data_IF_859723288667
#
_entry.id   IF_859723288667
#
_cell.length_a   1.000
_cell.length_b   1.000
_cell.length_c   1.000
_cell.angle_alpha   90.00
_cell.angle_beta   90.00
_cell.angle_gamma   90.00
#
_symmetry.space_group_name_H-M   'P 1'
#
loop_
_entity.id
_entity.type
_entity.pdbx_description
1 polymer ?
#
# COMPACT_ATOMS: atom_id res chain seq x y z
N UNK A 1 -5.83 -10.07 13.05
CA UNK A 1 -6.81 -9.60 11.83
C UNK A 1 -5.80 -8.08 11.35
N UNK A 2 -5.69 -8.53 10.13
CA UNK A 2 -4.62 -6.87 9.59
C UNK A 2 -5.62 -6.62 8.23
N UNK A 3 -5.40 -5.10 7.84
CA UNK A 3 -6.00 -4.71 6.67
C UNK A 3 -5.23 -4.16 5.86
N UNK A 4 -5.61 -4.09 4.38
CA UNK A 4 -4.95 -3.28 3.72
C UNK A 4 -6.11 -2.46 2.36
N UNK A 5 -5.60 -1.56 1.45
CA UNK A 5 -6.40 -1.12 1.21
C UNK A 5 -7.44 -0.03 1.71
N UNK A 6 -6.71 0.51 2.75
CA UNK A 6 -7.49 1.48 3.55
C UNK A 6 -7.99 2.85 2.39
N UNK A 7 -7.00 3.11 1.89
CA UNK A 7 -7.17 5.02 1.34
C UNK A 7 -7.97 4.31 0.32
N UNK A 8 -8.04 3.03 -0.40
CA UNK A 8 -9.12 3.06 -1.69
C UNK A 8 -10.28 2.39 -0.59
N UNK A 9 -10.66 2.09 0.26
CA UNK A 9 -11.87 1.95 1.22
C UNK A 9 -12.31 3.17 1.69
N UNK A 10 -11.49 4.54 2.09
CA UNK A 10 -12.00 5.69 2.19
C UNK A 10 -12.54 6.10 1.15
N UNK A 11 -11.59 6.48 0.28
CA UNK A 11 -12.27 7.23 -1.32
C UNK A 11 -13.16 6.34 -1.68
N UNK A 12 -13.08 5.34 -2.45
CA UNK A 12 -14.66 4.79 -2.74
C UNK A 12 -15.71 4.83 -2.21
N UNK A 13 -15.76 4.51 -0.45
CA UNK A 13 -16.96 4.24 0.01
C UNK A 13 -17.71 5.79 0.68
N UNK A 14 -16.49 6.78 1.32
CA UNK A 14 -16.51 8.06 1.94
C UNK A 14 -16.30 9.09 0.80
N UNK A 15 -15.73 9.17 0.30
CA UNK A 15 -15.13 9.88 -1.22
C UNK A 15 -14.16 11.08 0.27
N UNK A 16 -13.37 10.49 0.77
CA UNK A 16 -12.30 10.79 1.65
C UNK A 16 -10.93 10.56 1.26
N UNK A 17 -10.35 12.11 1.04
CA UNK A 17 -8.71 11.35 0.58
C UNK A 17 -7.62 11.65 1.83
N UNK A 18 -6.37 11.61 1.49
CA UNK A 18 -5.91 11.77 2.95
C UNK A 18 -5.65 12.89 3.99
N UNK A 19 -6.69 13.68 3.28
CA UNK A 19 -6.28 15.40 3.67
C UNK A 19 -7.14 15.31 4.54
N UNK A 20 -8.26 14.88 3.96
CA UNK A 20 -9.98 14.99 4.79
C UNK A 20 -9.49 13.57 5.66
N UNK A 21 -9.17 12.57 5.97
CA UNK A 21 -9.05 11.61 6.92
C UNK A 21 -8.17 12.07 8.17
N UNK A 22 -7.03 12.82 7.98
CA UNK A 22 -6.23 13.37 9.51
C UNK A 22 -7.12 14.20 9.87
N UNK A 23 -8.32 14.82 9.22
CA UNK A 23 -9.36 15.61 9.97
C UNK A 23 -10.33 14.31 10.94
N UNK A 24 -10.05 14.42 12.20
CA UNK A 24 -10.80 13.24 12.65
C UNK A 24 -12.32 13.83 12.91
N UNK A 25 -12.38 15.23 12.97
CA UNK A 25 -14.24 15.31 13.27
C UNK A 25 -14.98 15.58 11.38
N UNK A 26 -13.94 15.56 10.64
CA UNK A 26 -14.85 16.05 9.76
C UNK A 26 -14.75 14.48 8.79
N UNK A 27 -14.33 13.32 9.26
CA UNK A 27 -13.68 12.07 9.30
C UNK A 27 -14.09 11.00 9.83
N UNK A 28 -15.23 11.29 10.69
CA UNK A 28 -15.75 10.62 11.91
C UNK A 28 -16.52 9.27 11.68
N UNK A 29 -17.48 9.73 10.33
CA UNK A 29 -18.18 8.37 10.30
C UNK A 29 -17.10 7.22 9.45
N UNK A 30 -15.74 7.41 8.80
CA UNK A 30 -14.95 6.56 8.67
C UNK A 30 -14.49 5.80 10.10
N UNK A 31 -14.01 6.84 10.62
CA UNK A 31 -13.40 6.46 11.80
C UNK A 31 -14.31 5.61 12.63
N UNK A 32 -15.98 5.81 12.60
CA UNK A 32 -16.70 4.97 13.47
C UNK A 32 -17.04 3.92 12.58
N UNK A 33 -16.76 3.53 11.49
CA UNK A 33 -16.63 2.59 10.62
C UNK A 33 -15.54 1.45 11.05
N UNK A 34 -14.19 1.88 11.28
CA UNK A 34 -13.06 1.25 11.13
C UNK A 34 -13.27 0.88 13.00
N UNK A 35 -13.46 1.73 13.98
CA UNK A 35 -13.99 1.22 15.57
C UNK A 35 -15.23 0.08 15.20
N UNK A 36 -15.65 -0.06 13.83
CA UNK A 36 -17.11 -1.44 14.32
C UNK A 36 -16.67 -2.48 13.76
N UNK A 37 -15.39 -2.24 12.30
CA UNK A 37 -14.71 -3.17 12.52
C UNK A 37 -13.71 -4.12 13.83
N UNK A 38 -13.10 -3.05 14.16
CA UNK A 38 -12.49 -3.75 15.71
C UNK A 38 -13.65 -4.31 16.23
N UNK A 39 -14.15 -3.46 16.71
CA UNK A 39 -15.69 -4.66 17.39
C UNK A 39 -15.98 -6.01 16.87
N UNK A 40 -16.38 -5.96 15.57
CA UNK A 40 -16.57 -7.44 15.05
C UNK A 40 -15.49 -8.47 15.44
N UNK A 41 -13.76 -7.49 15.39
CA UNK A 41 -13.14 -8.91 15.42
C UNK A 41 -12.97 -9.13 16.85
N UNK A 42 -13.46 -8.74 18.05
CA UNK A 42 -13.72 -8.54 19.19
C UNK A 42 -14.39 -9.55 19.56
N UNK A 43 -16.17 -9.35 18.95
CA UNK A 43 -17.04 -10.06 19.36
C UNK A 43 -16.58 -11.22 18.93
N UNK A 44 -16.02 -11.81 17.32
CA UNK A 44 -16.06 -13.13 16.75
C UNK A 44 -14.71 -13.86 17.63
N UNK A 45 -14.20 -13.05 18.12
CA UNK A 45 -12.54 -13.49 18.46
C UNK A 45 -12.99 -14.29 20.00
N UNK A 46 -14.02 -13.76 20.82
CA UNK A 46 -14.22 -13.93 22.29
C UNK A 46 -15.45 -15.04 22.04
N UNK A 47 -16.83 -15.54 20.83
CA UNK A 47 -17.12 -16.41 20.74
C UNK A 47 -16.78 -17.52 20.17
N UNK A 48 -15.72 -17.29 19.52
CA UNK A 48 -15.11 -18.16 18.51
C UNK A 48 -14.04 -19.32 20.12
N UNK A 49 -13.60 -18.48 20.43
CA UNK A 49 -12.54 -18.89 22.00
C UNK A 49 -13.52 -19.45 23.21
N UNK A 50 -14.67 -19.11 23.03
CA UNK A 50 -16.00 -19.47 23.86
C UNK A 50 -15.98 -21.04 23.80
N UNK A 51 -16.40 -20.97 22.21
CA UNK A 51 -16.82 -22.65 21.70
C UNK A 51 -16.17 -23.22 21.73
N UNK A 52 -14.73 -23.02 21.63
CA UNK A 52 -13.08 -23.73 21.63
C UNK A 52 -12.64 -24.19 22.80
N UNK A 53 -13.31 -23.66 24.19
CA UNK A 53 -13.19 -23.75 25.81
C UNK A 53 -11.68 -23.43 25.76
N UNK A 54 -11.24 -22.20 24.81
CA UNK A 54 -10.45 -21.79 24.83
C UNK A 54 -9.98 -20.43 25.45
N UNK A 55 -8.70 -19.95 25.86
CA UNK A 55 -8.78 -18.20 26.28
C UNK A 55 -8.97 -17.42 25.22
N UNK A 56 -9.50 -16.23 25.42
CA UNK A 56 -9.59 -15.21 24.52
C UNK A 56 -8.01 -14.72 24.33
N UNK A 57 -7.56 -14.43 22.57
CA UNK A 57 -6.37 -13.94 22.22
C UNK A 57 -6.10 -12.57 22.86
N UNK A 58 -4.99 -12.33 23.40
CA UNK A 58 -4.12 -11.34 24.13
C UNK A 58 -3.99 -9.72 23.20
N UNK A 59 -4.09 -10.36 21.70
CA UNK A 59 -4.28 -9.38 20.19
C UNK A 59 -4.77 -9.60 19.47
N UNK A 60 -6.01 -8.98 18.54
CA UNK A 60 -6.89 -9.13 18.09
C UNK A 60 -6.37 -8.51 16.49
N UNK A 61 -6.25 -7.51 16.92
CA UNK A 61 -6.04 -6.15 15.60
C UNK A 61 -4.22 -5.73 15.12
N UNK A 62 -3.87 -5.82 14.30
CA UNK A 62 -2.77 -5.15 13.68
C UNK A 62 -2.56 -5.01 12.18
N UNK A 63 -1.79 -3.76 12.21
CA UNK A 63 -1.65 -3.42 10.25
C UNK A 63 -0.12 -4.20 9.95
N UNK A 64 0.35 -5.29 9.47
CA UNK A 64 1.55 -5.29 8.23
C UNK A 64 1.11 -4.73 7.31
N UNK A 65 2.38 -4.01 6.95
CA UNK A 65 2.56 -3.71 4.91
C UNK A 65 2.48 -5.55 4.22
N UNK A 66 1.04 -5.75 3.81
CA UNK A 66 1.70 -6.89 2.94
C UNK A 66 1.81 -6.63 1.90
N UNK A 67 2.76 -6.52 1.42
CA UNK A 67 3.13 -6.34 -0.41
C UNK A 67 2.69 -6.98 -1.27
N UNK A 68 3.16 -8.34 -0.74
CA UNK A 68 2.63 -9.73 -2.09
C UNK A 68 0.93 -9.04 -2.40
N UNK A 69 0.13 -9.32 -1.16
CA UNK A 69 -1.11 -9.18 -1.18
C UNK A 69 -1.64 -8.07 -1.62
N UNK A 70 -1.02 -6.92 -1.20
CA UNK A 70 -1.85 -5.26 -1.22
C UNK A 70 -1.34 -5.33 -3.06
N UNK A 71 -0.07 -5.65 -3.57
CA UNK A 71 0.80 -5.97 -4.61
C UNK A 71 -0.52 -6.72 -5.71
N UNK A 72 -0.91 -7.88 -5.35
CA UNK A 72 -1.88 -8.52 -6.61
C UNK A 72 -3.20 -7.87 -6.74
N UNK A 73 -3.81 -7.26 -5.41
CA UNK A 73 -5.06 -6.13 -6.13
C UNK A 73 -4.35 -4.83 -6.12
N UNK A 74 -3.63 -4.53 -6.47
CA UNK A 74 -2.48 -2.82 -6.71
C UNK A 74 -3.48 -1.80 -5.65
N UNK A 75 -3.52 -2.41 -4.53
CA UNK A 75 -3.77 -1.62 -3.35
C UNK A 75 -2.66 -0.73 -2.66
N UNK A 76 -3.31 0.24 -1.51
CA UNK A 76 -1.89 0.65 -0.98
C UNK A 76 -1.79 -0.31 0.42
N UNK A 77 -0.68 0.03 1.06
CA UNK A 77 0.29 -1.25 1.85
C UNK A 77 -0.17 -1.23 2.94
N UNK A 78 -1.29 -2.46 3.42
CA UNK A 78 -1.67 -1.50 4.84
C UNK A 78 -1.85 -0.41 5.42
N UNK A 79 -1.23 0.63 6.08
CA UNK A 79 -1.43 1.50 6.33
C UNK A 79 -0.95 2.96 5.51
N UNK A 80 0.08 2.42 4.32
CA UNK A 80 1.14 3.60 4.57
C UNK A 80 0.09 4.11 2.94
N UNK A 81 0.52 5.44 2.80
CA UNK A 81 -0.05 6.35 1.75
C UNK A 81 0.90 5.43 0.62
N UNK A 82 0.60 5.49 -0.58
CA UNK A 82 0.90 5.07 -1.63
C UNK A 82 2.01 5.63 -2.49
N UNK A 83 3.54 5.08 -2.94
CA UNK A 83 4.80 5.92 -2.74
C UNK A 83 4.70 6.51 -3.84
N UNK A 84 4.00 5.60 -5.56
CA UNK A 84 3.29 6.38 -6.90
C UNK A 84 2.12 6.52 -6.74
N UNK A 85 1.67 7.29 -7.85
CA UNK A 85 0.49 7.09 -8.68
C UNK A 85 0.90 6.28 -9.35
N UNK A 86 1.93 6.11 -10.74
CA UNK A 86 1.54 5.39 -11.96
C UNK A 86 2.67 5.57 -11.76
N UNK A 87 3.93 4.15 -12.30
CA UNK A 87 5.09 3.33 -12.16
C UNK A 87 5.51 2.71 -13.85
N UNK A 88 5.97 2.57 -13.93
CA UNK A 88 6.93 1.13 -14.26
C UNK A 88 7.06 0.14 -13.24
N UNK A 89 6.56 -0.86 -13.15
CA UNK A 89 7.37 -1.84 -12.60
C UNK A 89 8.23 -2.72 -13.40
N UNK A 90 9.72 -2.87 -12.99
CA UNK A 90 10.76 -3.55 -13.70
C UNK A 90 10.58 -5.03 -13.00
N UNK A 91 10.61 -6.09 -13.77
CA UNK A 91 10.66 -7.39 -13.81
C UNK A 91 11.78 -8.01 -14.35
N UNK A 92 12.50 -8.77 -13.60
CA UNK A 92 13.98 -9.43 -14.40
C UNK A 92 13.75 -10.57 -14.94
N UNK A 93 13.87 -10.64 -16.04
CA UNK A 93 14.35 -12.16 -16.60
C UNK A 93 15.82 -12.54 -17.14
N UNK A 94 16.11 -13.63 -17.29
CA UNK A 94 17.28 -14.08 -17.55
C UNK A 94 16.99 -13.51 -19.48
N UNK A 95 18.43 -13.37 -20.13
CA UNK A 95 18.23 -12.56 -21.25
C UNK A 95 17.93 -13.43 -22.38
N UNK A 96 18.15 -14.97 -22.08
CA UNK A 96 17.84 -15.52 -23.13
C UNK A 96 16.32 -16.35 -22.79
N UNK A 97 15.23 -16.12 -21.98
CA UNK A 97 14.17 -16.21 -22.07
C UNK A 97 13.11 -16.05 -23.02
N UNK A 98 12.82 -16.70 -24.10
CA UNK A 98 11.70 -16.54 -25.07
C UNK A 98 10.82 -15.35 -24.48
N UNK A 99 10.26 -15.15 -23.16
CA UNK A 99 9.15 -14.70 -22.54
C UNK A 99 9.73 -12.92 -23.03
N UNK A 100 11.06 -12.59 -23.14
CA UNK A 100 11.76 -11.16 -23.34
C UNK A 100 12.04 -11.01 -24.27
N UNK A 101 11.43 -11.62 -25.73
CA UNK A 101 11.41 -11.50 -26.56
C UNK A 101 10.25 -11.02 -27.19
N UNK A 102 9.25 -11.53 -26.69
CA UNK A 102 7.33 -11.94 -26.74
C UNK A 102 6.86 -10.62 -25.97
N UNK A 103 7.64 -9.87 -24.97
CA UNK A 103 6.97 -9.06 -24.43
C UNK A 103 7.32 -7.96 -24.94
N UNK A 104 9.04 -7.60 -25.66
CA UNK A 104 9.58 -6.33 -26.67
C UNK A 104 8.80 -6.80 -28.06
N UNK A 105 8.40 -7.77 -28.65
CA UNK A 105 7.49 -7.58 -29.54
C UNK A 105 6.11 -7.47 -29.52
N UNK A 106 5.50 -7.41 -28.62
CA UNK A 106 3.87 -6.94 -27.79
C UNK A 106 4.74 -5.44 -27.34
N UNK A 107 5.29 -4.96 -27.38
CA UNK A 107 6.04 -3.71 -27.43
C UNK A 107 5.23 -3.10 -25.72
N UNK A 108 6.37 -4.28 -24.91
CA UNK A 108 6.77 -3.61 -23.25
C UNK A 108 7.92 -2.73 -23.62
N UNK A 109 8.38 -2.15 -22.36
CA UNK A 109 9.46 -1.19 -22.41
C UNK A 109 10.27 -2.62 -22.00
N UNK A 110 11.82 -2.89 -22.52
CA UNK A 110 12.86 -3.83 -21.74
C UNK A 110 14.01 -2.93 -22.00
N UNK A 111 15.12 -3.14 -20.99
CA UNK A 111 16.57 -3.00 -20.97
C UNK A 111 17.18 -4.15 -20.42
N UNK A 112 18.43 -4.22 -20.91
CA UNK A 112 19.26 -4.77 -20.66
C UNK A 112 20.09 -4.34 -19.50
N UNK A 113 20.51 -5.29 -18.91
CA UNK A 113 21.22 -4.78 -17.62
C UNK A 113 22.99 -4.95 -17.98
N UNK A 114 23.49 -3.54 -17.09
CA UNK A 114 24.70 -4.07 -17.47
C UNK A 114 25.54 -4.74 -16.42
N UNK A 115 25.06 -4.21 -14.63
CA UNK A 115 25.81 -4.53 -13.57
C UNK A 115 25.26 -6.25 -13.71
N UNK A 116 24.23 -7.04 -14.38
CA UNK A 116 24.20 -8.34 -14.03
C UNK A 116 23.59 -8.55 -15.52
N UNK A 117 25.14 -9.52 -15.69
CA UNK A 117 25.10 -9.52 -17.15
C UNK A 117 24.11 -10.74 -17.15
N UNK A 118 23.55 -11.32 -18.38
CA UNK A 118 22.56 -11.80 -18.97
C UNK A 118 21.20 -11.57 -18.28
N UNK A 119 20.79 -10.81 -17.93
CA UNK A 119 19.53 -10.14 -17.40
C UNK A 119 18.80 -9.42 -17.87
N UNK A 120 18.01 -9.15 -18.31
CA UNK A 120 17.40 -8.30 -19.03
C UNK A 120 15.86 -8.02 -18.07
N UNK A 121 15.37 -6.68 -17.73
CA UNK A 121 14.21 -6.26 -17.09
C UNK A 121 13.00 -6.01 -18.44
N UNK A 122 12.02 -6.06 -17.95
CA UNK A 122 10.77 -5.71 -18.64
C UNK A 122 9.96 -5.11 -17.90
N UNK A 123 9.13 -3.79 -18.22
CA UNK A 123 8.63 -2.80 -17.75
C UNK A 123 7.11 -2.92 -17.91
N UNK A 124 6.12 -3.05 -16.57
CA UNK A 124 5.09 -3.07 -17.22
C UNK A 124 4.19 -1.93 -15.98
N UNK A 125 3.61 -1.14 -17.47
CA UNK A 125 3.35 -0.11 -16.49
C UNK A 125 1.73 -0.26 -15.56
N UNK A 126 1.96 0.48 -14.31
CA UNK A 126 0.83 0.01 -13.20
C UNK A 126 0.68 1.26 -13.04
N UNK A 127 -0.65 0.89 -12.08
CA UNK A 127 -1.41 2.23 -12.00
C UNK A 127 -2.08 1.06 -10.55
N UNK A 128 -2.03 2.45 -9.57
CA UNK A 128 -2.64 1.86 -8.10
C UNK A 128 -4.10 1.88 -8.35
N UNK A 129 -4.89 1.39 -7.55
CA UNK A 129 -6.48 1.06 -7.53
C UNK A 129 -7.07 2.62 -6.43
N UNK A 130 -6.11 3.09 -6.06
CA UNK A 130 -6.73 4.68 -5.80
C UNK A 130 -6.94 5.45 -6.56
N UNK A 131 -5.78 5.46 -7.73
CA UNK A 131 -5.69 6.22 -8.99
C UNK A 131 -6.31 5.99 -9.21
N UNK A 132 -6.90 5.06 -9.98
CA UNK A 132 -8.23 4.64 -10.75
C UNK A 132 -9.11 4.55 -10.41
N UNK A 133 -9.88 5.00 -8.82
CA UNK A 133 -11.03 5.38 -8.23
C UNK A 133 -10.59 6.76 -8.25
N UNK A 134 -9.49 7.34 -8.44
CA UNK A 134 -10.12 8.97 -8.31
C UNK A 134 -9.76 10.00 -10.18
N UNK A 135 -9.60 8.88 -10.75
CA UNK A 135 -9.76 9.03 -11.93
C UNK A 135 -11.16 9.46 -12.48
N UNK A 136 -11.20 10.30 -13.50
CA UNK A 136 -12.36 10.57 -13.94
C UNK A 136 -12.30 9.93 -15.62
N UNK A 137 -13.47 9.58 -16.24
CA UNK A 137 -13.73 8.95 -17.64
C UNK A 137 -12.54 9.72 -18.57
N UNK A 138 -12.15 10.64 -18.27
CA UNK A 138 -10.68 11.03 -19.32
C UNK A 138 -9.45 11.25 -18.58
N UNK A 139 -9.14 9.95 -17.73
CA UNK A 139 -8.24 9.53 -16.96
C UNK A 139 -7.72 10.71 -16.01
N UNK A 140 -8.05 11.89 -15.72
CA UNK A 140 -7.75 13.25 -15.21
C UNK A 140 -8.15 13.50 -13.56
N UNK A 141 -7.15 13.32 -12.84
CA UNK A 141 -7.30 12.98 -11.20
C UNK A 141 -8.52 13.79 -11.01
N UNK A 142 -9.22 13.30 -10.51
CA UNK A 142 -10.40 14.53 -10.23
C UNK A 142 -10.38 15.61 -8.77
N UNK A 143 -11.02 16.16 -8.16
CA UNK A 143 -10.77 16.73 -6.58
C UNK A 143 -9.92 16.10 -5.48
N UNK A 144 -10.43 14.68 -5.96
CA UNK A 144 -9.77 13.86 -5.34
C UNK A 144 -8.52 13.28 -5.18
N UNK A 145 -7.63 14.42 -4.27
CA UNK A 145 -6.20 14.35 -4.96
C UNK A 145 -5.41 12.86 -4.14
N UNK A 146 -5.08 12.44 -4.95
CA UNK A 146 -4.41 11.26 -4.03
C UNK A 146 -3.10 11.68 -3.82
N UNK A 147 -3.00 11.53 -2.43
CA UNK A 147 -1.78 12.23 -1.60
C UNK A 147 -0.83 10.65 -1.30
N UNK A 148 0.33 11.05 -2.19
CA UNK A 148 2.25 10.41 -2.19
C UNK A 148 2.27 10.44 -0.78
N UNK A 149 2.81 9.56 0.09
CA UNK A 149 4.01 9.51 0.83
C UNK A 149 5.07 10.51 0.74
N UNK A 150 5.79 11.24 -0.49
CA UNK A 150 6.55 12.26 -1.17
C UNK A 150 5.74 13.67 -0.96
N UNK A 151 4.56 13.38 -0.96
CA UNK A 151 3.74 14.58 -1.12
C UNK A 151 3.06 14.85 0.90
N UNK A 152 2.98 14.26 1.23
CA UNK A 152 2.40 14.45 2.86
C UNK A 152 3.65 14.58 3.44
N UNK A 153 3.17 15.72 4.43
CA UNK A 153 3.83 16.01 5.68
C UNK A 153 4.50 15.46 6.75
N UNK A 154 5.44 14.95 7.14
CA UNK A 154 5.99 13.84 8.35
C UNK A 154 4.43 14.27 9.43
N UNK A 155 4.23 15.19 9.94
CA UNK A 155 3.12 15.37 11.38
C UNK A 155 1.45 14.75 10.79
N UNK A 156 1.52 14.89 9.44
CA UNK A 156 0.08 14.33 8.34
C UNK A 156 0.12 12.90 8.69
N UNK A 157 1.29 12.20 8.48
CA UNK A 157 1.52 10.67 8.57
C UNK A 157 1.60 10.44 10.14
N UNK A 158 1.85 10.87 11.11
CA UNK A 158 1.97 10.65 12.51
C UNK A 158 0.54 11.08 12.89
N UNK A 159 -0.47 11.79 12.79
CA UNK A 159 -1.52 12.01 13.10
C UNK A 159 -2.53 10.84 12.20
N UNK A 160 -2.25 10.47 10.97
CA UNK A 160 -2.75 8.97 10.38
C UNK A 160 -2.39 7.95 11.13
N UNK A 161 -1.28 7.53 12.08
CA UNK A 161 -1.29 6.66 12.55
C UNK A 161 -1.83 6.35 13.93
N UNK A 162 -1.73 8.07 14.58
CA UNK A 162 -2.45 8.11 15.67
C UNK A 162 -3.80 7.91 15.51
N UNK A 163 -4.59 8.28 14.77
CA UNK A 163 -5.93 8.24 14.25
C UNK A 163 -6.08 6.39 13.97
N UNK A 164 -5.46 5.84 13.09
CA UNK A 164 -5.47 4.50 13.06
C UNK A 164 -4.88 3.40 14.32
N UNK A 165 -4.21 4.11 15.30
CA UNK A 165 -4.20 3.53 16.69
C UNK A 165 -5.34 3.45 17.80
N UNK A 166 -5.97 4.45 17.35
CA UNK A 166 -7.12 5.10 18.39
C UNK A 166 -8.33 4.15 17.53
N UNK A 167 -8.18 4.33 16.57
CA UNK A 167 -10.00 3.32 15.86
C UNK A 167 -10.12 2.20 15.35
N UNK A 168 -8.80 1.18 15.20
CA UNK A 168 -8.70 -0.35 14.65
C UNK A 168 -7.95 -0.68 15.36
N UNK A 169 -6.79 -0.21 16.07
CA UNK A 169 -5.55 -1.01 17.07
C UNK A 169 -6.23 -1.38 18.01
N UNK A 170 -6.26 -0.27 18.91
CA UNK A 170 -7.16 0.02 20.33
C UNK A 170 -8.83 -0.02 20.14
N UNK A 171 -9.60 0.72 19.26
CA UNK A 171 -10.76 0.41 18.82
C UNK A 171 -11.96 1.22 20.05
N UNK A 172 -12.98 2.13 20.09
CA UNK A 172 -13.58 2.38 20.14
C UNK A 172 -14.78 2.45 20.37
N UNK A 173 -15.85 2.60 21.15
CA UNK A 173 -17.45 2.56 20.97
C UNK A 173 -18.25 3.32 20.11
N UNK A 174 -19.48 3.77 20.45
CA UNK A 174 -19.78 4.27 19.00
C UNK A 174 -19.92 5.93 19.13
N UNK A 175 -19.47 6.48 20.20
CA UNK A 175 -19.36 7.91 20.63
C UNK A 175 -17.67 8.27 20.29
N UNK A 176 -16.58 7.07 20.31
CA UNK A 176 -15.47 7.33 19.48
C UNK A 176 -14.74 7.54 21.05
N UNK A 177 -14.73 7.09 22.23
CA UNK A 177 -14.04 6.85 23.13
C UNK A 177 -13.37 5.57 23.19
N UNK A 178 -12.25 5.39 23.57
CA UNK A 178 -11.76 4.44 23.61
C UNK A 178 -12.06 2.96 24.56
N UNK A 179 -12.28 1.94 24.03
CA UNK A 179 -12.73 0.85 24.81
C UNK A 179 -11.73 0.75 25.81
N UNK A 180 -12.60 -0.05 26.81
CA UNK A 180 -11.76 -0.29 28.34
C UNK A 180 -10.61 -1.46 28.34
N UNK A 181 -10.46 -2.26 27.52
CA UNK A 181 -9.44 -3.07 27.13
C UNK A 181 -8.74 -2.71 25.96
N UNK A 182 -7.52 -2.75 25.87
CA UNK A 182 -6.51 -2.78 24.94
C UNK A 182 -6.52 -3.89 23.89
N UNK A 183 -6.48 -4.55 23.43
CA UNK A 183 -6.60 -5.50 22.57
C UNK A 183 -5.89 -5.49 21.34
N UNK A 184 -5.43 -4.37 21.07
CA UNK A 184 -4.68 -4.15 19.47
C UNK A 184 -2.97 -4.61 19.73
N UNK A 185 -2.31 -4.77 18.17
CA UNK A 185 -0.89 -4.32 18.79
C UNK A 185 -0.24 -3.32 18.41
N UNK A 186 0.17 -3.17 17.32
CA UNK A 186 0.58 -2.06 16.46
C UNK A 186 0.52 -1.75 15.11
N UNK A 187 0.50 -0.46 14.60
CA UNK A 187 0.81 -0.03 13.05
C UNK A 187 2.15 -0.40 12.41
N UNK A 188 2.73 -1.29 11.85
CA UNK A 188 3.44 -1.30 11.64
C UNK A 188 3.81 -0.34 10.15
N UNK A 189 4.99 1.40 10.19
CA UNK A 189 4.62 1.68 9.74
C UNK A 189 5.76 2.85 9.37
N UNK A 190 6.47 2.93 7.62
CA UNK A 190 7.29 3.44 7.74
C UNK A 190 7.01 4.59 7.12
N UNK A 191 7.22 5.67 8.04
CA UNK A 191 7.20 7.45 7.50
C UNK A 191 8.31 7.63 6.39
N UNK A 192 7.97 8.30 5.05
CA UNK A 192 8.52 8.37 4.24
C UNK A 192 8.72 10.35 4.10
N UNK A 193 9.78 10.92 3.62
CA UNK A 193 9.78 12.50 3.92
C UNK A 193 11.06 12.75 2.65
N UNK A 194 10.62 13.90 2.14
CA UNK A 194 12.02 14.14 1.32
C UNK A 194 13.06 15.38 2.08
N UNK A 195 14.09 14.99 2.23
CA UNK A 195 15.15 15.54 2.65
C UNK A 195 15.41 17.36 2.49
N UNK A 196 15.44 17.37 1.05
CA UNK A 196 15.79 18.58 0.08
C UNK A 196 13.85 19.77 0.87
N UNK A 197 12.78 19.11 1.02
CA UNK A 197 11.51 19.78 1.68
C UNK A 197 11.63 19.95 3.13
N UNK A 198 12.47 19.08 3.63
CA UNK A 198 12.31 19.21 5.47
C UNK A 198 13.48 19.20 5.77
N UNK A 199 13.58 20.43 6.48
CA UNK A 199 14.40 21.02 7.46
C UNK A 199 14.77 20.21 8.17
N UNK A 200 16.20 19.51 8.84
CA UNK A 200 16.21 18.45 9.55
C UNK A 200 15.77 19.00 11.04
N UNK A 201 15.95 20.51 11.51
CA UNK A 201 15.78 21.06 12.73
C UNK A 201 13.95 20.62 12.71
N UNK A 202 13.25 21.11 12.02
CA UNK A 202 11.75 20.62 11.83
C UNK A 202 11.34 19.31 11.74
N UNK A 203 12.16 18.40 11.09
CA UNK A 203 12.10 17.18 11.80
C UNK A 203 11.79 16.32 12.77
N UNK A 204 13.57 16.73 13.09
CA UNK A 204 13.77 16.55 14.47
C UNK A 204 12.38 16.96 15.70
N UNK A 205 12.22 18.15 15.36
CA UNK A 205 11.10 18.88 16.26
C UNK A 205 9.70 17.65 16.10
N UNK A 206 9.21 17.58 15.06
CA UNK A 206 8.05 16.62 14.58
C UNK A 206 8.25 15.15 15.31
N UNK A 207 9.51 14.51 15.10
CA UNK A 207 9.48 13.00 15.55
C UNK A 207 9.72 13.24 17.11
N UNK A 208 10.23 14.49 17.75
CA UNK A 208 10.29 14.41 18.88
C UNK A 208 9.14 14.62 19.80
N UNK A 209 8.46 15.34 19.18
CA UNK A 209 6.84 15.72 19.66
C UNK A 209 5.78 14.41 19.77
N UNK A 210 5.58 13.39 18.38
CA UNK A 210 4.98 12.84 18.06
C UNK A 210 5.42 11.32 18.05
N UNK A 211 6.53 11.39 18.06
CA UNK A 211 6.65 9.47 18.30
C UNK A 211 6.34 9.32 19.45
N UNK A 212 6.23 9.78 20.43
CA UNK A 212 5.89 9.21 21.94
C UNK A 212 4.51 8.85 22.16
N UNK A 213 3.15 9.81 20.68
CA UNK A 213 2.03 9.66 21.07
C UNK A 213 1.75 8.30 20.21
N UNK A 214 2.50 7.32 19.22
CA UNK A 214 2.24 6.27 19.11
C UNK A 214 3.13 4.75 19.17
N UNK A 215 2.78 3.99 19.18
CA UNK A 215 3.29 2.86 19.71
C UNK A 215 4.78 2.71 18.59
N UNK A 216 4.54 2.76 17.10
CA UNK A 216 5.79 2.28 16.31
C UNK A 216 6.03 3.18 15.55
N UNK A 217 7.02 3.68 14.86
CA UNK A 217 7.03 4.23 13.70
C UNK A 217 8.31 4.55 12.73
N UNK A 218 8.86 3.88 11.58
CA UNK A 218 10.14 3.71 11.52
C UNK A 218 10.45 4.99 10.54
N UNK A 219 10.93 6.04 10.15
CA UNK A 219 11.92 6.80 9.72
C UNK A 219 12.19 6.65 8.33
N UNK A 220 12.24 6.67 6.84
CA UNK A 220 13.08 6.77 5.68
C UNK A 220 12.91 7.64 5.03
N UNK A 221 13.95 8.56 4.92
CA UNK A 221 14.09 9.50 3.75
C UNK A 221 13.75 9.07 2.59
N UNK A 222 13.18 9.92 1.72
CA UNK A 222 13.20 9.49 -0.31
C UNK A 222 14.67 9.90 -0.56
N UNK A 223 15.39 8.95 -1.12
CA UNK A 223 16.91 9.00 -1.57
C UNK A 223 16.24 8.93 -3.74
N UNK A 224 16.41 10.32 -4.03
CA UNK A 224 16.24 10.16 -5.91
C UNK A 224 17.60 9.36 -6.46
N UNK A 225 18.59 9.59 -5.70
CA UNK A 225 19.78 9.36 -6.10
C UNK A 225 19.90 7.40 -6.23
N UNK A 226 19.83 6.27 -7.58
CA UNK A 226 19.70 5.51 -7.74
C UNK A 226 21.37 4.77 -7.26
N UNK A 227 22.09 3.89 -6.30
CA UNK A 227 22.88 3.56 -6.54
C UNK A 227 22.78 2.68 -7.06
N UNK A 228 22.42 1.90 -8.04
CA UNK A 228 21.65 1.07 -8.84
C UNK A 228 21.24 1.29 -10.18
N UNK A 229 21.76 0.00 -11.13
CA UNK A 229 21.45 0.84 -12.59
C UNK A 229 19.70 1.03 -13.03
N UNK A 230 18.99 0.46 -12.20
CA UNK A 230 17.60 0.86 -12.20
C UNK A 230 16.44 0.70 -10.94
N UNK A 231 15.28 0.83 -10.96
CA UNK A 231 14.28 0.87 -9.71
C UNK A 231 13.80 0.00 -10.15
N UNK A 232 13.23 -1.06 -9.51
CA UNK A 232 12.21 -2.24 -9.23
C UNK A 232 10.81 -1.72 -9.81
N UNK A 233 10.79 -0.65 -8.98
CA UNK A 233 9.42 0.54 -9.90
C UNK A 233 9.42 2.01 -9.77
N UNK A 234 9.72 2.44 -11.14
CA UNK A 234 9.86 3.52 -11.25
C UNK A 234 8.87 4.65 -11.47
N UNK A 235 8.96 5.83 -10.70
CA UNK A 235 8.25 6.61 -11.44
C UNK A 235 8.13 7.21 -12.77
N UNK A 236 6.85 7.65 -13.07
CA UNK A 236 6.66 8.03 -14.55
C UNK A 236 5.42 8.78 -14.65
N UNK A 237 5.68 9.68 -15.34
CA UNK A 237 4.55 10.70 -15.86
C UNK A 237 3.27 10.31 -15.84
N UNK A 238 2.03 11.20 -16.13
CA UNK A 238 0.86 10.37 -16.93
C UNK A 238 1.11 9.98 -18.39
N UNK A 239 1.86 10.91 -18.98
CA UNK A 239 1.51 11.08 -20.65
C UNK A 239 2.65 9.85 -21.24
N UNK A 240 3.93 9.32 -20.01
CA UNK A 240 4.77 8.40 -20.37
C UNK A 240 4.11 7.11 -19.98
N UNK A 241 2.90 6.76 -18.87
CA UNK A 241 2.11 5.61 -18.26
C UNK A 241 1.55 5.79 -19.72
N UNK A 242 0.87 6.66 -20.30
CA UNK A 242 -0.19 6.35 -21.51
C UNK A 242 0.57 6.07 -22.60
N UNK A 243 1.77 6.66 -23.03
CA UNK A 243 2.34 6.06 -24.10
C UNK A 243 2.72 4.61 -24.13
N UNK A 244 3.19 4.45 -22.43
CA UNK A 244 3.75 3.02 -22.38
C UNK A 244 2.63 1.53 -22.49
N UNK A 245 1.08 2.02 -22.17
CA UNK A 245 0.06 1.60 -22.31
C UNK A 245 -0.47 1.57 -23.95
N UNK A 246 -0.22 2.46 -24.52
CA UNK A 246 -0.76 2.44 -26.15
C UNK A 246 0.44 1.73 -26.63
N UNK A 247 1.65 1.30 -26.34
CA UNK A 247 2.87 1.00 -27.18
C UNK A 247 2.54 -0.41 -26.73
N UNK A 248 1.51 -0.86 -26.26
CA UNK A 248 1.25 -2.45 -25.52
C UNK A 248 0.06 -3.40 -26.92
N UNK A 249 0.24 -3.79 -27.63
CA UNK A 249 -0.69 -4.24 -28.39
C UNK A 249 -1.53 -5.53 -27.82
N UNK A 250 -0.98 -6.21 -27.27
CA UNK A 250 -2.03 -7.73 -26.60
C UNK A 250 -1.39 -8.03 -25.55
N UNK A 251 -2.17 -7.18 -24.42
CA UNK A 251 -1.91 -7.46 -23.57
C UNK A 251 -1.56 -9.40 -22.33
N UNK A 252 -0.63 -9.43 -22.27
CA UNK A 252 -0.47 -10.97 -21.72
C UNK A 252 -1.85 -11.37 -20.52
N UNK A 253 -2.24 -12.10 -21.02
CA UNK A 253 -3.28 -12.77 -20.05
C UNK A 253 -3.07 -13.07 -18.41
N UNK A 254 -1.46 -13.80 -18.40
CA UNK A 254 -0.93 -14.31 -17.01
C UNK A 254 -0.33 -13.06 -16.23
N UNK A 255 -0.44 -11.82 -17.02
CA UNK A 255 0.71 -11.00 -16.51
C UNK A 255 0.01 -10.40 -14.67
N UNK A 256 -1.29 -10.63 -14.68
CA UNK A 256 -2.03 -9.94 -13.20
C UNK A 256 -1.74 -11.02 -12.16
N UNK A 257 -0.96 -12.49 -12.08
CA UNK A 257 -0.95 -13.56 -10.78
C UNK A 257 0.58 -14.18 -11.06
N UNK A 258 1.68 -14.42 -12.03
CA UNK A 258 2.72 -14.93 -12.01
C UNK A 258 3.71 -13.77 -11.49
N UNK A 259 3.66 -12.89 -11.70
CA UNK A 259 4.42 -12.05 -11.57
C UNK A 259 4.72 -11.24 -10.27
N UNK A 260 3.77 -11.42 -9.10
CA UNK A 260 3.20 -11.06 -8.01
C UNK A 260 3.75 -12.43 -6.80
N UNK A 261 3.46 -13.65 -7.30
CA UNK A 261 3.54 -14.61 -6.80
C UNK A 261 5.02 -15.02 -6.88
N UNK A 262 5.63 -14.93 -7.58
CA UNK A 262 7.31 -15.72 -8.00
C UNK A 262 8.49 -15.12 -7.77
N UNK A 263 8.01 -13.79 -6.78
CA UNK A 263 9.54 -12.83 -6.65
C UNK A 263 10.24 -13.24 -5.31
N UNK A 264 9.16 -13.99 -4.34
CA UNK A 264 10.23 -14.22 -3.47
C UNK A 264 10.47 -15.67 -3.41
N UNK A 265 12.14 -15.81 -3.40
CA UNK A 265 12.58 -16.88 -3.58
C UNK A 265 11.83 -18.98 -3.26
N UNK A 266 12.10 -19.29 -4.32
CA UNK A 266 12.07 -20.52 -4.32
C UNK A 266 11.66 -21.74 -2.98
N UNK A 267 10.98 -21.71 -2.95
CA UNK A 267 10.02 -22.95 -2.15
C UNK A 267 8.56 -23.12 -2.20
N UNK A 268 8.31 -24.22 -2.94
CA UNK A 268 7.06 -24.64 -2.96
C UNK A 268 5.63 -24.19 -3.69
N UNK A 269 4.35 -25.26 -3.93
CA UNK A 269 3.67 -24.62 -5.07
C UNK A 269 2.61 -24.72 -3.88
N UNK A 270 1.28 -23.82 -4.20
CA UNK A 270 0.04 -24.10 -4.31
C UNK A 270 -0.79 -23.51 -5.38
N UNK A 271 -0.80 -25.16 -6.12
CA UNK A 271 -2.02 -25.32 -6.73
C UNK A 271 -3.34 -25.04 -6.36
N UNK A 272 -4.42 -23.99 -6.84
CA UNK A 272 -5.48 -24.17 -7.27
C UNK A 272 -5.76 -24.34 -8.52
N UNK A 273 -6.30 -25.58 -8.45
CA UNK A 273 -6.98 -26.07 -9.77
C UNK A 273 -8.52 -25.38 -9.36
N UNK A 274 -8.80 -25.02 -10.31
CA UNK A 274 -10.17 -24.28 -10.19
C UNK A 274 -10.94 -25.50 -10.86
N UNK A 275 -11.42 -25.86 -9.61
CA UNK A 275 -12.66 -27.72 -9.99
C UNK A 275 -13.69 -26.49 -11.34
N UNK A 276 -14.27 -27.51 -12.38
CA UNK A 276 -14.89 -26.99 -13.41
C UNK A 276 -16.66 -27.15 -12.51
N UNK A 277 -17.00 -25.56 -13.45
CA UNK A 277 -18.81 -25.90 -13.49
C UNK A 277 -19.23 -25.74 -15.14
#
# INVERSE_FOLDING_TARGET
VSITGIHEFALKFFGYNFYDLIDEKKTKDFWLTMARFNRAVRDEATQYAEKLGTRVPHTLTTIKPAGTTSKLFGLCEGWHLPAMKRYLRWVQFRSDNPLVAEYAAKGYPTKDLVQYEGTTVVGFPTSLKITEIAEDANGALTNLHVVTAGEAKPWQQYRWVELGEKYWIHGTDDQGKPLKDDLGNQISYTLKYVPSKVAYLDFKAIVQKNQRRIRCCSVMPQIEATAFEYQPEEAITHAQFQSAKQSIRDAMSEDIGKEHVDCESGACPTDFKDDEK
#
